data_IF_686230440694
#
_entry.id   IF_686230440694
#
_cell.length_a   1.000
_cell.length_b   1.000
_cell.length_c   1.000
_cell.angle_alpha   90.00
_cell.angle_beta   90.00
_cell.angle_gamma   90.00
#
_symmetry.space_group_name_H-M   'P 1'
#
loop_
_entity.id
_entity.type
_entity.pdbx_description
1 polymer ?
#
# COMPACT_ATOMS: atom_id res chain seq x y z
N UNK A 1 60.92 -73.65 26.46
CA UNK A 1 61.07 -72.29 26.14
C UNK A 1 60.73 -72.02 24.61
N UNK A 2 59.81 -70.89 24.02
CA UNK A 2 59.00 -71.07 23.42
C UNK A 2 58.08 -71.55 22.40
N UNK A 3 56.64 -70.86 22.91
CA UNK A 3 55.66 -71.07 22.52
C UNK A 3 55.31 -70.51 20.48
N UNK A 4 54.22 -70.44 19.94
CA UNK A 4 53.27 -70.97 19.74
C UNK A 4 52.85 -71.51 17.82
N UNK A 5 51.81 -71.83 17.19
CA UNK A 5 50.64 -71.52 17.10
C UNK A 5 49.68 -72.47 16.67
N UNK A 6 48.23 -72.20 17.58
CA UNK A 6 47.14 -73.10 16.69
C UNK A 6 46.79 -72.50 15.48
N UNK A 7 46.13 -73.37 15.07
CA UNK A 7 44.62 -73.05 14.06
C UNK A 7 44.24 -74.28 13.62
N UNK A 8 42.73 -74.41 14.73
CA UNK A 8 41.64 -75.72 13.73
C UNK A 8 41.25 -74.19 13.83
N UNK A 9 40.34 -75.04 12.13
CA UNK A 9 39.40 -74.31 11.53
C UNK A 9 37.55 -75.00 12.48
N UNK A 10 36.76 -74.22 12.88
CA UNK A 10 35.38 -75.36 13.15
C UNK A 10 34.75 -75.92 12.39
N UNK A 11 33.78 -76.96 11.85
CA UNK A 11 32.84 -76.55 11.21
C UNK A 11 31.38 -76.05 12.09
N UNK A 12 30.49 -75.96 11.19
CA UNK A 12 29.11 -76.12 11.30
C UNK A 12 28.24 -74.76 12.57
N UNK A 13 27.25 -74.41 11.52
CA UNK A 13 26.34 -73.77 12.63
C UNK A 13 25.40 -72.88 12.01
N UNK A 14 24.19 -73.44 11.24
CA UNK A 14 23.06 -72.60 11.10
C UNK A 14 22.48 -72.05 12.23
N UNK A 15 22.38 -70.69 11.52
CA UNK A 15 21.12 -69.58 12.35
C UNK A 15 21.54 -68.38 11.34
N UNK A 16 20.49 -67.77 10.84
CA UNK A 16 20.07 -66.30 10.59
C UNK A 16 18.83 -66.19 9.52
N UNK A 17 17.89 -66.94 9.79
CA UNK A 17 16.98 -66.17 9.11
C UNK A 17 16.25 -64.90 9.83
N UNK A 18 15.91 -64.46 9.40
CA UNK A 18 15.13 -63.07 10.02
C UNK A 18 16.10 -61.83 10.73
N UNK A 19 16.51 -61.22 9.88
CA UNK A 19 16.78 -59.66 10.40
C UNK A 19 16.16 -59.26 8.49
N UNK A 20 14.64 -58.63 9.04
CA UNK A 20 14.21 -57.66 9.32
C UNK A 20 14.50 -56.63 8.16
N UNK A 21 13.46 -56.55 7.14
CA UNK A 21 13.13 -55.37 6.56
C UNK A 21 13.18 -54.18 6.78
N UNK A 22 14.30 -53.43 7.75
CA UNK A 22 14.41 -51.90 8.43
C UNK A 22 14.01 -51.61 6.71
N UNK A 23 13.22 -51.01 6.52
CA UNK A 23 12.46 -50.18 5.20
C UNK A 23 13.53 -48.73 5.69
N UNK A 24 14.64 -48.13 4.90
CA UNK A 24 15.00 -47.17 4.98
C UNK A 24 13.85 -45.71 4.62
N UNK A 25 13.16 -45.93 5.70
CA UNK A 25 12.10 -44.45 5.83
C UNK A 25 13.88 -43.40 6.30
N UNK A 26 14.13 -42.83 5.65
CA UNK A 26 14.49 -41.78 5.29
C UNK A 26 13.67 -40.89 4.90
N UNK A 27 12.79 -40.50 6.34
CA UNK A 27 12.37 -39.35 6.80
C UNK A 27 12.95 -38.46 6.15
N UNK A 28 13.02 -37.29 5.28
CA UNK A 28 13.45 -35.86 5.42
C UNK A 28 13.14 -35.31 6.54
N UNK A 29 13.33 -35.49 7.85
CA UNK A 29 13.02 -34.25 8.50
C UNK A 29 13.36 -32.99 7.77
N UNK A 30 12.74 -32.20 7.66
CA UNK A 30 13.20 -30.72 6.99
C UNK A 30 13.74 -30.21 7.90
N UNK A 31 14.68 -30.31 8.26
CA UNK A 31 14.90 -29.07 9.01
C UNK A 31 15.08 -27.61 8.91
N UNK A 32 14.44 -27.10 9.55
CA UNK A 32 13.26 -25.47 8.75
C UNK A 32 14.31 -24.25 9.61
N UNK A 33 15.93 -24.65 9.43
CA UNK A 33 16.79 -23.85 10.47
C UNK A 33 17.26 -23.05 9.30
N UNK A 34 16.46 -22.01 8.86
CA UNK A 34 16.55 -20.74 7.91
C UNK A 34 17.92 -19.82 8.83
N UNK A 35 18.65 -19.88 8.22
CA UNK A 35 19.77 -18.98 8.60
C UNK A 35 19.51 -17.67 8.85
N UNK A 36 20.03 -16.64 9.53
CA UNK A 36 19.73 -15.40 9.53
C UNK A 36 19.85 -14.08 8.43
N UNK A 37 20.24 -14.78 7.23
CA UNK A 37 20.27 -14.16 6.13
C UNK A 37 18.97 -14.46 4.91
N UNK A 38 18.45 -15.65 5.34
CA UNK A 38 17.68 -16.28 4.54
C UNK A 38 16.22 -16.00 5.18
N UNK A 39 15.81 -15.76 6.66
CA UNK A 39 14.91 -15.74 6.92
C UNK A 39 13.98 -13.94 6.38
N UNK A 40 14.72 -12.90 6.58
CA UNK A 40 14.51 -11.96 5.53
C UNK A 40 14.20 -11.75 3.99
N UNK A 41 15.12 -12.80 3.53
CA UNK A 41 14.82 -12.54 2.03
C UNK A 41 13.16 -13.39 2.12
N UNK A 42 13.36 -14.29 3.33
CA UNK A 42 11.87 -15.05 2.81
C UNK A 42 10.49 -14.58 3.16
N UNK A 43 10.54 -13.82 4.23
CA UNK A 43 9.66 -12.58 4.64
C UNK A 43 9.12 -11.85 3.91
N UNK A 44 10.54 -11.17 2.93
CA UNK A 44 9.87 -10.40 1.73
C UNK A 44 9.51 -10.59 0.62
N UNK A 45 9.96 -12.23 0.57
CA UNK A 45 9.15 -13.03 -0.70
C UNK A 45 7.46 -12.87 -0.18
N UNK A 46 7.12 -13.66 0.85
CA UNK A 46 5.64 -13.78 1.34
C UNK A 46 4.83 -12.45 1.29
N UNK A 47 5.84 -11.51 1.48
CA UNK A 47 5.32 -9.92 1.57
C UNK A 47 4.69 -9.62 0.45
N UNK A 48 5.80 -9.68 -0.71
CA UNK A 48 5.61 -9.77 -2.14
C UNK A 48 4.21 -10.08 -2.83
N UNK A 49 4.23 -11.53 -2.33
CA UNK A 49 2.98 -12.37 -2.45
C UNK A 49 1.74 -11.97 -2.32
N UNK A 50 1.95 -11.54 -1.00
CA UNK A 50 0.69 -10.96 -0.13
C UNK A 50 0.42 -9.90 -0.89
N UNK A 51 1.32 -8.62 -0.96
CA UNK A 51 1.17 -7.84 -2.25
C UNK A 51 0.15 -7.75 -3.42
N UNK A 52 0.60 -8.44 -3.82
CA UNK A 52 0.36 -9.38 -5.44
C UNK A 52 -1.26 -9.75 -4.98
N UNK A 53 -1.67 -10.06 -4.15
CA UNK A 53 -3.02 -10.86 -3.29
C UNK A 53 -3.84 -9.96 -3.58
N UNK A 54 -3.63 -8.74 -3.08
CA UNK A 54 -4.05 -7.92 -1.90
C UNK A 54 -4.57 -6.98 -3.53
N UNK A 55 -3.76 -6.61 -4.90
CA UNK A 55 -3.88 -5.84 -5.70
C UNK A 55 -4.98 -6.73 -6.97
N UNK A 56 -5.46 -8.11 -6.58
CA UNK A 56 -6.09 -8.46 -7.42
C UNK A 56 -7.36 -8.87 -6.16
N UNK A 57 -7.44 -8.53 -5.14
CA UNK A 57 -8.37 -8.42 -4.46
C UNK A 57 -8.74 -9.31 -3.53
N UNK A 58 -7.71 -10.16 -3.59
CA UNK A 58 -7.69 -12.01 -3.08
C UNK A 58 -7.40 -11.72 -1.89
N UNK A 59 -8.04 -11.27 -1.10
CA UNK A 59 -7.85 -10.77 0.42
C UNK A 59 -8.00 -12.24 1.51
N UNK A 60 -8.09 -13.05 1.30
CA UNK A 60 -7.78 -14.40 2.08
C UNK A 60 -6.14 -14.72 1.76
N UNK A 61 -6.08 -15.09 0.57
CA UNK A 61 -4.79 -15.34 0.10
C UNK A 61 -3.48 -14.35 0.33
N UNK A 62 -4.15 -12.67 0.08
CA UNK A 62 -3.49 -11.70 0.74
C UNK A 62 -2.78 -11.79 2.49
N UNK A 63 -3.80 -12.32 3.43
CA UNK A 63 -3.68 -12.48 4.59
C UNK A 63 -2.57 -13.28 5.00
N UNK A 64 -3.05 -14.90 3.93
CA UNK A 64 -2.44 -15.95 4.42
C UNK A 64 -0.88 -15.77 4.22
N UNK A 65 -0.39 -15.14 2.96
CA UNK A 65 0.73 -15.17 2.71
C UNK A 65 1.71 -14.26 3.76
N UNK A 66 0.82 -13.34 3.97
CA UNK A 66 1.61 -12.14 4.94
C UNK A 66 1.79 -12.86 6.21
N UNK A 67 0.94 -13.71 7.01
CA UNK A 67 0.70 -14.17 7.98
C UNK A 67 2.56 -14.92 7.77
N UNK A 68 2.51 -15.46 6.58
CA UNK A 68 3.82 -16.43 6.67
C UNK A 68 5.13 -15.29 6.70
N UNK A 69 4.79 -14.13 6.32
CA UNK A 69 5.87 -13.19 6.58
C UNK A 69 6.26 -12.71 8.03
N UNK A 70 5.05 -12.51 8.65
CA UNK A 70 4.97 -12.24 9.94
C UNK A 70 5.19 -13.15 10.76
N UNK A 71 5.13 -14.49 10.58
CA UNK A 71 5.43 -15.58 10.87
C UNK A 71 6.81 -15.51 11.46
N UNK A 72 7.81 -15.48 10.19
CA UNK A 72 8.92 -15.32 10.16
C UNK A 72 9.87 -14.00 10.55
N UNK A 73 9.20 -13.07 10.72
CA UNK A 73 9.89 -11.57 10.56
C UNK A 73 8.57 -10.93 11.66
N UNK A 74 8.41 -11.08 12.75
CA UNK A 74 6.87 -10.18 13.19
C UNK A 74 7.16 -8.87 13.29
N UNK A 75 8.51 -7.89 13.09
CA UNK A 75 8.71 -6.78 13.17
C UNK A 75 8.30 -6.27 11.60
N UNK A 76 8.38 -7.14 10.34
CA UNK A 76 8.18 -6.52 9.46
C UNK A 76 7.12 -5.19 8.72
N UNK A 77 7.66 -4.07 8.71
CA UNK A 77 6.72 -2.81 8.21
C UNK A 77 6.24 -2.97 7.27
N UNK A 78 6.27 -3.44 5.70
CA UNK A 78 5.89 -3.94 4.85
C UNK A 78 4.94 -4.66 4.88
N UNK A 79 5.53 -6.00 5.10
CA UNK A 79 3.71 -6.68 5.42
C UNK A 79 2.72 -6.48 6.47
N UNK A 80 3.09 -5.36 7.46
CA UNK A 80 2.25 -5.24 8.73
C UNK A 80 1.33 -3.96 8.00
N UNK A 81 2.41 -3.47 6.90
CA UNK A 81 1.11 -2.11 6.46
C UNK A 81 0.52 -2.74 5.26
N UNK A 82 0.82 -3.97 4.33
CA UNK A 82 0.20 -4.80 3.58
C UNK A 82 -1.01 -5.78 4.62
N UNK A 83 -0.84 -5.78 5.64
CA UNK A 83 -2.12 -6.72 6.38
C UNK A 83 -3.34 -5.42 6.74
N UNK A 84 -3.03 -3.86 7.01
CA UNK A 84 -3.87 -3.09 7.45
C UNK A 84 -4.40 -2.45 6.11
N UNK A 85 -4.10 -2.74 4.83
CA UNK A 85 -4.63 -2.79 4.21
C UNK A 85 -5.77 -3.93 3.68
N UNK A 86 -5.59 -5.06 3.72
CA UNK A 86 -6.08 -6.15 3.65
C UNK A 86 -7.53 -5.77 4.86
N UNK A 87 -7.01 -5.19 5.71
CA UNK A 87 -7.97 -5.41 7.30
C UNK A 87 -8.90 -4.57 6.75
N UNK A 88 -8.38 -3.15 6.34
CA UNK A 88 -9.32 -1.49 5.88
C UNK A 88 -10.23 -1.62 4.47
N UNK A 89 -9.69 -3.10 3.74
CA UNK A 89 -10.40 -3.56 2.83
C UNK A 89 -11.80 -4.75 2.92
N UNK A 90 -11.26 -4.95 4.09
CA UNK A 90 -12.47 -5.85 5.21
C UNK A 90 -13.51 -5.52 5.58
N UNK A 91 -13.37 -4.21 5.35
CA UNK A 91 -13.71 -3.23 6.92
C UNK A 91 -13.61 -3.28 8.14
N UNK A 92 -12.55 -4.21 8.51
CA UNK A 92 -11.72 -4.23 9.71
C UNK A 92 -11.19 -3.19 10.43
N UNK A 93 -11.48 -2.06 10.34
CA UNK A 93 -11.03 -0.96 10.96
C UNK A 93 -10.43 -0.37 12.16
N UNK A 94 -10.22 -0.90 13.26
CA UNK A 94 -9.46 -1.03 14.19
C UNK A 94 -8.41 -1.98 14.18
N UNK A 95 -8.50 -3.18 13.02
CA UNK A 95 -6.91 -3.89 13.06
C UNK A 95 -6.28 -3.41 12.07
N UNK A 96 -7.12 -2.49 11.28
CA UNK A 96 -6.77 -1.56 10.03
C UNK A 96 -5.24 -0.46 10.89
N UNK A 97 -5.85 0.04 11.80
CA UNK A 97 -5.33 1.28 12.79
C UNK A 97 -4.18 0.78 13.29
N UNK A 98 -4.19 -0.96 13.85
CA UNK A 98 -3.26 -1.15 14.97
C UNK A 98 -2.05 -1.28 13.91
N UNK A 99 -2.72 -2.60 12.54
CA UNK A 99 -1.34 -3.11 11.82
C UNK A 99 -0.70 -1.66 11.26
N UNK A 100 -1.24 -0.17 10.86
CA UNK A 100 -0.30 0.82 10.44
C UNK A 100 0.48 1.62 11.69
N UNK A 101 -0.36 1.31 12.67
CA UNK A 101 0.50 2.08 14.04
C UNK A 101 1.90 1.18 14.27
N UNK A 102 1.44 0.05 14.30
CA UNK A 102 2.56 -1.12 14.33
C UNK A 102 3.63 -1.09 13.00
N UNK A 103 3.32 -0.92 12.12
CA UNK A 103 4.05 -0.98 10.75
C UNK A 103 5.29 0.69 11.30
N UNK A 104 4.36 1.80 11.46
CA UNK A 104 5.37 3.28 12.09
C UNK A 104 6.41 2.91 12.87
N UNK A 105 5.98 2.07 14.18
CA UNK A 105 6.44 1.49 15.11
C UNK A 105 7.94 1.22 14.78
N UNK A 106 7.84 0.06 13.94
CA UNK A 106 8.61 -0.66 13.50
C UNK A 106 9.96 -0.30 11.95
N UNK A 107 9.21 0.88 11.82
CA UNK A 107 10.23 1.64 10.43
C UNK A 107 8.99 3.06 10.66
N UNK A 108 9.58 3.67 11.62
CA UNK A 108 9.35 5.24 11.45
C UNK A 108 9.24 5.96 10.28
N UNK A 109 10.29 5.51 9.51
CA UNK A 109 10.83 6.42 8.18
C UNK A 109 9.85 5.84 6.97
N UNK A 110 9.04 4.93 6.77
CA UNK A 110 8.40 4.27 5.77
C UNK A 110 7.28 5.26 5.34
N UNK A 111 8.09 6.30 4.88
CA UNK A 111 7.05 7.40 3.90
C UNK A 111 5.84 6.95 3.17
N UNK A 112 5.58 5.14 2.68
CA UNK A 112 4.43 4.86 2.06
C UNK A 112 3.45 4.30 3.15
N UNK A 113 3.91 3.68 4.35
CA UNK A 113 3.06 3.46 5.42
C UNK A 113 2.22 4.97 5.77
N UNK A 114 3.30 5.89 5.60
CA UNK A 114 2.24 6.88 6.68
C UNK A 114 1.53 7.79 5.92
N UNK A 115 1.69 7.55 3.92
CA UNK A 115 1.04 7.99 3.31
C UNK A 115 -0.45 7.12 3.14
N UNK A 116 -0.40 6.00 3.13
CA UNK A 116 -1.19 5.08 3.51
C UNK A 116 -2.07 5.21 4.63
N UNK A 117 -1.88 5.24 5.76
CA UNK A 117 -1.95 5.81 7.26
C UNK A 117 -2.83 6.79 7.34
N UNK A 118 -2.44 7.66 6.96
CA UNK A 118 -3.14 8.91 6.52
C UNK A 118 -4.45 8.80 5.91
N UNK A 119 -4.16 8.18 4.71
CA UNK A 119 -5.87 7.90 4.09
C UNK A 119 -6.65 7.43 4.44
N UNK A 120 -5.79 6.19 5.12
CA UNK A 120 -7.17 5.57 6.05
C UNK A 120 -7.69 6.35 7.27
N UNK A 121 -6.66 7.16 7.91
CA UNK A 121 -7.34 8.26 9.11
C UNK A 121 -8.43 9.16 8.97
N UNK A 122 -8.23 9.74 6.91
CA UNK A 122 -9.15 10.56 6.56
C UNK A 122 -10.30 9.83 5.92
N UNK A 123 -10.52 8.36 5.51
CA UNK A 123 -11.45 7.63 5.51
C UNK A 123 -12.05 7.83 6.85
N UNK A 124 -11.80 7.86 8.40
CA UNK A 124 -12.19 7.53 9.89
C UNK A 124 -12.64 9.36 9.83
N UNK A 125 -12.29 10.21 9.24
CA UNK A 125 -12.86 11.65 9.77
C UNK A 125 -11.47 12.02 10.24
N UNK A 126 -10.47 11.27 10.73
CA UNK A 126 -9.66 11.65 11.84
C UNK A 126 -8.47 13.38 10.92
N UNK A 127 -9.03 13.89 10.86
CA UNK A 127 -8.21 15.18 9.75
C UNK A 127 -6.81 15.56 10.24
N UNK A 128 -7.22 15.42 11.53
CA UNK A 128 -5.90 16.03 12.37
C UNK A 128 -4.94 15.59 12.47
N UNK A 129 -4.87 14.16 12.36
CA UNK A 129 -3.87 13.11 12.59
C UNK A 129 -3.61 12.41 11.22
N UNK A 130 -4.51 12.31 10.19
CA UNK A 130 -4.15 12.25 8.60
C UNK A 130 -3.05 13.57 8.10
N UNK A 131 -3.87 14.43 8.58
CA UNK A 131 -2.23 15.76 8.33
C UNK A 131 -0.84 15.37 8.53
N UNK A 132 -0.86 15.35 10.10
CA UNK A 132 0.25 15.24 10.87
C UNK A 132 1.11 14.04 10.20
N UNK A 133 0.30 12.68 9.30
CA UNK A 133 1.35 11.32 9.18
C UNK A 133 1.68 12.17 7.56
N UNK A 134 0.99 12.89 6.68
CA UNK A 134 1.26 13.63 4.88
C UNK A 134 2.29 14.92 5.49
N UNK A 135 2.12 15.55 6.75
CA UNK A 135 3.62 16.53 6.88
C UNK A 135 4.53 16.05 7.09
N UNK A 136 4.73 14.79 7.77
CA UNK A 136 6.12 14.29 8.32
C UNK A 136 6.29 13.36 7.13
N UNK A 137 5.41 12.19 6.55
CA UNK A 137 5.83 11.95 4.76
C UNK A 137 6.36 13.13 3.99
N UNK A 138 5.82 14.70 4.19
CA UNK A 138 5.91 15.43 3.08
C UNK A 138 7.54 15.44 3.19
N UNK A 139 8.24 15.57 4.36
CA UNK A 139 10.00 15.65 4.05
C UNK A 139 10.84 14.53 3.44
N UNK A 140 10.41 13.52 3.37
CA UNK A 140 11.00 12.64 2.46
C UNK A 140 11.59 12.53 0.89
N UNK A 141 12.14 13.69 0.73
CA UNK A 141 12.90 14.27 -0.52
C UNK A 141 12.45 13.19 -1.77
N UNK A 142 13.28 11.91 -1.67
CA UNK A 142 13.59 10.69 -2.48
C UNK A 142 11.88 9.90 -2.57
N UNK A 143 10.58 10.19 -2.13
CA UNK A 143 9.46 9.33 -2.18
C UNK A 143 8.93 9.71 -3.18
N UNK A 144 8.93 8.72 -4.58
CA UNK A 144 8.57 8.04 -5.90
C UNK A 144 6.82 9.10 -6.12
N UNK A 145 5.93 8.75 -4.80
CA UNK A 145 4.74 9.50 -5.50
C UNK A 145 4.27 10.39 -4.49
N UNK A 146 5.27 11.49 -4.33
CA UNK A 146 5.63 13.14 -3.85
C UNK A 146 4.22 14.01 -4.33
N UNK A 147 3.81 14.06 -5.73
CA UNK A 147 2.68 14.48 -6.17
C UNK A 147 1.29 14.05 -5.69
N UNK A 148 1.16 12.94 -5.30
CA UNK A 148 0.35 12.20 -4.55
C UNK A 148 0.40 12.77 -3.51
N UNK A 149 1.27 12.21 -2.68
CA UNK A 149 1.47 12.95 -1.38
C UNK A 149 0.59 14.09 -0.91
N UNK A 150 1.51 15.14 -1.89
CA UNK A 150 0.94 16.36 -1.63
C UNK A 150 -0.78 16.93 -1.97
N UNK A 151 -1.05 16.32 -2.76
CA UNK A 151 -2.53 16.11 -3.00
C UNK A 151 -3.40 16.00 -1.86
N UNK A 152 -2.86 14.78 -1.47
CA UNK A 152 -3.42 14.11 -0.06
C UNK A 152 -3.58 15.40 1.19
N UNK A 153 -2.10 16.11 1.26
CA UNK A 153 -2.10 16.78 2.16
C UNK A 153 -2.86 17.87 1.92
N UNK A 154 -2.84 18.50 0.60
CA UNK A 154 -4.21 19.31 -0.10
C UNK A 154 -5.40 18.78 0.47
N UNK A 155 -6.11 18.01 0.60
CA UNK A 155 -7.00 17.48 0.55
C UNK A 155 -7.19 17.38 2.06
N UNK A 156 -6.43 17.24 2.53
CA UNK A 156 -6.28 17.08 4.46
C UNK A 156 -6.53 18.24 4.97
N UNK A 157 -6.17 19.30 4.26
CA UNK A 157 -5.95 20.99 4.36
C UNK A 157 -7.50 21.26 4.19
N UNK A 158 -8.14 21.07 3.24
CA UNK A 158 -9.57 21.20 3.25
C UNK A 158 -10.44 20.89 3.70
N UNK A 159 -10.48 19.51 4.44
CA UNK A 159 -11.12 19.46 5.29
C UNK A 159 -11.12 19.65 6.80
N UNK A 160 -9.70 20.48 7.02
CA UNK A 160 -9.46 21.63 8.16
C UNK A 160 -9.99 22.92 7.57
N UNK A 161 -10.68 23.39 7.25
CA UNK A 161 -10.68 24.52 6.23
C UNK A 161 -9.14 25.73 6.56
N UNK A 162 -7.83 24.95 6.28
CA UNK A 162 -6.86 25.36 5.78
C UNK A 162 -6.57 26.06 4.46
N UNK A 163 -7.32 26.69 4.06
CA UNK A 163 -7.29 27.07 2.65
C UNK A 163 -5.75 27.23 2.27
N UNK A 164 -4.94 28.25 3.01
CA UNK A 164 -3.96 28.61 2.36
C UNK A 164 -2.82 27.68 2.29
N UNK A 165 -2.62 26.54 3.65
CA UNK A 165 -1.76 25.42 3.39
C UNK A 165 -2.49 24.18 2.36
N UNK A 166 -3.88 24.39 1.85
CA UNK A 166 -3.90 23.23 1.03
C UNK A 166 -3.76 23.63 -0.39
N UNK A 167 -3.78 25.61 -0.81
CA UNK A 167 -3.77 25.93 -1.76
C UNK A 167 -2.00 25.54 -2.16
N UNK A 168 -0.95 26.02 -1.42
CA UNK A 168 0.36 25.44 -1.35
C UNK A 168 0.45 24.20 -1.90
N UNK A 169 0.33 23.34 -1.13
CA UNK A 169 0.31 21.62 -0.97
C UNK A 169 -0.10 21.44 -2.33
N UNK A 170 -1.44 21.85 -2.79
CA UNK A 170 -1.82 21.06 -4.29
C UNK A 170 -1.25 21.72 -5.24
N UNK A 171 -0.38 23.38 -5.21
CA UNK A 171 0.63 24.03 -5.98
C UNK A 171 2.08 22.87 -6.13
N UNK A 172 2.00 22.58 -5.25
CA UNK A 172 3.26 21.40 -4.65
C UNK A 172 3.36 20.65 -5.36
N UNK A 173 2.08 19.34 -5.58
CA UNK A 173 1.88 18.45 -6.35
C UNK A 173 1.78 19.11 -8.02
N UNK A 174 1.59 19.97 -8.18
CA UNK A 174 1.28 20.28 -9.49
C UNK A 174 2.67 20.46 -10.05
N UNK A 175 3.66 20.90 -9.44
CA UNK A 175 5.37 21.53 -9.49
C UNK A 175 5.83 20.40 -9.49
N UNK A 176 5.80 19.16 -8.86
CA UNK A 176 6.15 17.82 -8.89
C UNK A 176 5.79 16.94 -10.26
N UNK A 177 4.66 17.02 -10.31
CA UNK A 177 4.11 16.51 -11.71
C UNK A 177 3.17 17.06 -12.05
N UNK A 178 3.21 18.33 -13.44
CA UNK A 178 2.07 18.55 -13.69
C UNK A 178 1.16 17.64 -14.61
N UNK A 179 1.11 16.54 -14.52
CA UNK A 179 0.36 15.64 -15.49
C UNK A 179 -0.57 14.88 -14.10
N UNK A 180 -0.08 15.12 -12.74
CA UNK A 180 -1.43 14.34 -12.00
C UNK A 180 -2.70 15.35 -11.89
N UNK A 181 -3.41 14.82 -13.13
CA UNK A 181 -4.76 15.47 -12.69
C UNK A 181 -5.67 16.10 -11.62
N UNK A 182 -5.52 14.71 -10.24
CA UNK A 182 -6.47 14.88 -9.46
C UNK A 182 -5.83 16.06 -8.16
N UNK A 183 -4.78 16.38 -8.88
CA UNK A 183 -4.57 17.88 -8.17
C UNK A 183 -4.81 19.21 -8.79
N UNK A 184 -5.46 19.56 -9.86
CA UNK A 184 -6.18 20.11 -10.81
C UNK A 184 -8.06 20.06 -10.17
N UNK A 185 -8.44 19.17 -10.32
CA UNK A 185 -9.12 19.35 -9.75
C UNK A 185 -10.03 19.23 -8.21
N UNK A 186 -9.19 19.37 -7.32
CA UNK A 186 -8.94 19.60 -5.90
C UNK A 186 -9.11 20.91 -5.61
N UNK A 187 -7.85 21.66 -6.60
CA UNK A 187 -7.07 23.16 -6.91
C UNK A 187 -8.66 23.87 -7.60
N UNK A 188 -9.30 23.41 -8.73
CA UNK A 188 -10.32 23.94 -9.06
C UNK A 188 -11.68 24.23 -8.50
N UNK A 189 -11.90 23.30 -7.17
CA UNK A 189 -12.83 22.72 -6.46
C UNK A 189 -12.65 23.97 -4.69
N UNK A 190 -11.36 23.81 -4.84
CA UNK A 190 -11.11 24.90 -3.55
C UNK A 190 -11.24 26.51 -4.04
N UNK A 191 -10.79 26.94 -5.46
CA UNK A 191 -10.86 27.90 -5.84
C UNK A 191 -12.09 28.42 -6.12
N UNK A 192 -13.29 27.38 -6.46
CA UNK A 192 -14.67 27.98 -6.88
C UNK A 192 -15.28 28.04 -5.30
N UNK A 193 -14.68 27.45 -4.29
CA UNK A 193 -15.59 27.30 -3.32
C UNK A 193 -14.86 28.97 -2.41
N UNK A 194 -13.81 29.55 -3.49
CA UNK A 194 -13.46 30.31 -2.43
C UNK A 194 -13.98 32.07 -3.26
N UNK A 195 -14.48 31.84 -4.38
CA UNK A 195 -15.06 32.45 -5.37
C UNK A 195 -13.69 33.36 -6.03
N UNK A 196 -12.87 32.60 -6.25
CA UNK A 196 -11.42 32.63 -7.20
C UNK A 196 -12.18 31.68 -8.98
N UNK A 197 -12.74 33.01 -9.45
CA UNK A 197 -13.13 32.49 -10.68
C UNK A 197 -11.88 31.96 -11.62
N UNK A 198 -10.86 32.55 -11.91
CA UNK A 198 -10.11 32.55 -13.12
C UNK A 198 -8.90 31.54 -12.54
N UNK A 199 -8.84 31.46 -11.43
CA UNK A 199 -8.16 29.94 -10.70
C UNK A 199 -8.65 28.78 -10.52
N UNK A 200 -9.80 28.83 -10.64
CA UNK A 200 -10.68 28.10 -10.73
C UNK A 200 -10.96 27.19 -12.28
N UNK A 201 -11.16 28.41 -12.92
CA UNK A 201 -11.67 28.01 -14.49
C UNK A 201 -10.49 27.55 -15.34
N UNK A 202 -8.98 27.81 -14.58
CA UNK A 202 -7.65 27.67 -15.15
C UNK A 202 -7.93 26.11 -14.69
N UNK A 203 -7.78 25.87 -13.71
CA UNK A 203 -7.63 24.74 -13.49
C UNK A 203 -8.52 23.11 -13.15
N UNK A 204 -9.93 23.65 -13.58
CA UNK A 204 -10.94 22.72 -14.33
C UNK A 204 -10.44 22.14 -16.16
N UNK A 205 -9.97 22.92 -16.79
CA UNK A 205 -9.29 23.31 -18.15
C UNK A 205 -8.41 22.28 -17.94
N UNK A 206 -7.47 21.96 -17.27
CA UNK A 206 -6.20 21.38 -17.38
C UNK A 206 -7.20 20.19 -16.64
N UNK A 207 -7.44 20.05 -15.60
CA UNK A 207 -8.40 18.54 -15.26
C UNK A 207 -9.12 18.16 -16.41
N UNK A 208 -9.79 18.25 -17.49
CA UNK A 208 -10.36 17.99 -18.46
C UNK A 208 -9.17 17.54 -19.77
N UNK A 209 -8.23 18.24 -19.81
CA UNK A 209 -7.25 18.16 -20.70
C UNK A 209 -6.33 16.28 -20.28
N UNK A 210 -6.42 16.01 -18.90
CA UNK A 210 -5.06 15.14 -18.44
C UNK A 210 -6.34 13.87 -18.15
N UNK A 211 -7.63 13.89 -18.08
CA UNK A 211 -8.90 13.12 -17.50
C UNK A 211 -10.01 12.98 -18.00
N UNK A 212 -10.34 11.57 -18.22
CA UNK A 212 -11.72 11.76 -18.25
C UNK A 212 -12.69 11.90 -17.67
N UNK A 213 -13.51 12.74 -17.31
CA UNK A 213 -14.23 13.75 -16.24
C UNK A 213 -15.50 12.57 -15.99
N UNK A 214 -15.44 12.43 -14.71
CA UNK A 214 -17.04 11.82 -14.48
C UNK A 214 -18.04 12.99 -14.17
N UNK A 215 -19.26 12.42 -13.92
CA UNK A 215 -20.52 13.40 -13.59
C UNK A 215 -20.36 14.36 -13.11
N UNK A 216 -19.47 14.13 -11.62
CA UNK A 216 -19.27 15.05 -10.49
C UNK A 216 -18.17 16.23 -11.11
N UNK A 217 -17.48 15.60 -11.77
CA UNK A 217 -16.36 16.68 -12.49
C UNK A 217 -16.76 17.51 -13.46
N UNK A 218 -17.56 17.05 -14.57
CA UNK A 218 -18.64 18.09 -15.61
C UNK A 218 -19.44 18.55 -14.60
N UNK A 219 -20.37 18.66 -13.82
CA UNK A 219 -21.17 19.20 -12.64
C UNK A 219 -20.49 20.42 -12.22
N UNK A 220 -19.35 20.10 -11.49
CA UNK A 220 -18.55 21.44 -11.39
C UNK A 220 -17.68 22.31 -12.67
N UNK A 221 -17.48 21.68 -13.47
CA UNK A 221 -17.19 22.38 -15.04
C UNK A 221 -17.84 22.89 -15.52
N UNK A 222 -19.07 22.51 -15.48
CA UNK A 222 -20.72 23.22 -15.96
C UNK A 222 -20.69 24.71 -14.93
N UNK A 223 -20.35 24.67 -13.63
CA UNK A 223 -21.03 25.55 -12.33
C UNK A 223 -19.48 26.59 -12.96
N UNK A 224 -18.27 26.13 -12.77
CA UNK A 224 -17.61 27.12 -12.91
C UNK A 224 -17.53 27.76 -14.28
N UNK A 225 -17.91 27.15 -15.41
CA UNK A 225 -18.41 28.01 -16.74
C UNK A 225 -18.88 28.98 -17.06
N UNK A 226 -20.51 28.95 -15.73
CA UNK A 226 -21.24 29.59 -15.95
C UNK A 226 -21.27 30.92 -14.82
N UNK A 227 -20.07 30.60 -13.63
CA UNK A 227 -19.24 31.50 -12.94
C UNK A 227 -18.71 32.80 -13.48
N UNK A 228 -17.75 32.21 -14.19
CA UNK A 228 -16.46 32.43 -14.84
C UNK A 228 -16.95 33.66 -16.04
N UNK A 229 -18.42 33.10 -16.68
CA UNK A 229 -19.20 33.75 -17.98
C UNK A 229 -18.74 33.44 -19.25
N UNK A 230 -18.57 31.73 -19.30
CA UNK A 230 -18.21 31.01 -20.26
C UNK A 230 -19.48 30.19 -21.10
N UNK A 231 -20.61 30.64 -21.05
CA UNK A 231 -21.70 30.39 -21.13
C UNK A 231 -22.03 28.78 -22.64
N UNK A 232 -21.34 29.29 -23.48
CA UNK A 232 -21.17 28.50 -24.69
C UNK A 232 -20.52 27.13 -24.47
N UNK A 233 -19.23 27.29 -23.29
CA UNK A 233 -18.78 26.12 -22.56
C UNK A 233 -19.35 25.16 -21.83
N UNK A 234 -20.50 25.46 -21.04
CA UNK A 234 -20.79 25.49 -20.18
C UNK A 234 -22.11 24.50 -20.78
N UNK A 235 -22.96 24.35 -21.53
CA UNK A 235 -23.53 23.99 -22.29
C UNK A 235 -22.93 23.00 -23.46
N UNK A 236 -21.72 22.96 -23.44
CA UNK A 236 -20.91 21.78 -24.45
C UNK A 236 -20.67 20.52 -23.07
N UNK A 237 -20.28 20.97 -21.76
CA UNK A 237 -20.38 20.32 -21.12
C UNK A 237 -21.76 19.44 -20.63
N UNK A 238 -22.93 20.48 -20.66
CA UNK A 238 -23.83 19.60 -20.11
C UNK A 238 -24.14 18.66 -21.37
N UNK A 239 -24.19 19.18 -22.47
CA UNK A 239 -24.49 17.87 -23.58
C UNK A 239 -23.71 16.91 -23.08
N UNK A 240 -22.25 16.80 -22.86
CA UNK A 240 -21.60 15.68 -22.33
C UNK A 240 -21.93 14.99 -21.57
N UNK A 241 -22.89 15.17 -20.21
CA UNK A 241 -23.20 15.40 -19.04
C UNK A 241 -24.25 14.46 -19.31
N UNK A 242 -25.15 14.75 -20.38
CA UNK A 242 -26.45 14.07 -20.83
C UNK A 242 -25.82 12.61 -21.32
N UNK A 243 -25.00 12.61 -21.64
CA UNK A 243 -24.11 11.21 -22.69
C UNK A 243 -23.47 10.16 -21.44
N UNK A 244 -23.58 10.95 -20.29
CA UNK A 244 -23.41 9.59 -18.97
C UNK A 244 -24.39 8.93 -18.46
N UNK A 245 -24.30 7.84 -19.15
CA UNK A 245 -25.57 6.84 -18.60
C UNK A 245 -25.60 6.55 -17.07
#
# INVERSE_FOLDING_TARGET
>A
MINPRRCHLPPSGALLTALLITLWLSGCAVNNDMTAQQRPEAADAYTELGVAYLERDNLRRALDALNRALEIAPEHAEALQAQALVYQRQGEMVLAREHFQKALQNAPEFTQARNNFAAFLYEQGDYEAACEQLETASQDANYPRRSQLFTNLGQCYIAQDQIDLARKALQRAQQIDPRYSRSYYLLAELEFSQGNESPAWQSIQTYLQLATPDREALQMAIDIAYSHGEDSIADDYRRQLDQIE
#
